data_IF_200883962530
#
_entry.id   IF_200883962530
#
_cell.length_a   1.000
_cell.length_b   1.000
_cell.length_c   1.000
_cell.angle_alpha   90.00
_cell.angle_beta   90.00
_cell.angle_gamma   90.00
#
_symmetry.space_group_name_H-M   'P 1'
#
loop_
_entity.id
_entity.type
_entity.pdbx_description
1 polymer ?
#
# COMPACT_ATOMS: atom_id res chain seq x y z
N UNK A 1 -55.82 10.69 -10.57
CA UNK A 1 -56.54 11.37 -9.13
C UNK A 1 -55.05 11.79 -9.25
N UNK A 2 -55.20 12.96 -8.39
CA UNK A 2 -53.33 13.97 -7.89
C UNK A 2 -54.44 14.25 -6.11
N UNK A 3 -53.09 15.01 -6.31
CA UNK A 3 -53.44 15.58 -4.64
C UNK A 3 -54.40 16.47 -4.25
N UNK A 4 -54.84 16.41 -2.95
CA UNK A 4 -56.57 17.23 -2.71
C UNK A 4 -55.97 18.89 -3.07
N UNK A 5 -56.77 19.45 -2.88
CA UNK A 5 -56.62 21.19 -2.84
C UNK A 5 -56.14 21.48 -1.17
N UNK A 6 -55.23 22.66 -1.34
CA UNK A 6 -55.00 22.75 0.54
C UNK A 6 -56.15 23.07 1.15
N UNK A 7 -57.13 23.53 0.57
CA UNK A 7 -57.95 23.90 1.52
C UNK A 7 -59.00 22.42 1.97
N UNK A 8 -58.75 21.74 1.22
CA UNK A 8 -59.81 20.20 1.55
C UNK A 8 -58.18 19.47 2.63
N UNK A 9 -57.39 19.50 2.20
CA UNK A 9 -56.57 18.69 3.05
C UNK A 9 -56.49 19.75 4.55
N UNK A 10 -56.68 21.22 4.65
CA UNK A 10 -56.68 21.74 6.19
C UNK A 10 -57.87 21.40 6.63
N UNK A 11 -59.42 21.16 6.10
CA UNK A 11 -60.34 20.34 6.33
C UNK A 11 -59.79 19.16 6.53
N UNK A 12 -59.83 18.56 6.44
CA UNK A 12 -59.07 16.84 6.54
C UNK A 12 -58.64 16.46 7.79
N UNK A 13 -57.89 17.94 8.81
CA UNK A 13 -57.32 17.50 9.88
C UNK A 13 -58.19 16.86 10.89
N UNK A 14 -57.77 15.61 11.48
CA UNK A 14 -58.49 14.97 12.12
C UNK A 14 -57.52 14.86 13.96
N UNK A 15 -57.93 15.14 14.94
CA UNK A 15 -57.63 14.59 16.26
C UNK A 15 -57.73 13.61 16.32
N UNK A 16 -56.89 13.25 16.53
CA UNK A 16 -56.66 11.25 17.25
C UNK A 16 -55.72 11.50 18.44
N UNK A 17 -56.74 10.91 19.58
CA UNK A 17 -56.44 10.08 21.29
C UNK A 17 -56.51 8.58 21.09
N UNK A 18 -55.41 8.31 21.46
CA UNK A 18 -54.85 6.33 21.83
C UNK A 18 -54.48 7.04 23.34
N UNK A 19 -55.02 5.75 23.83
CA UNK A 19 -53.98 5.16 25.43
C UNK A 19 -52.70 4.16 24.77
N UNK A 20 -51.82 4.58 25.58
CA UNK A 20 -50.74 3.67 25.55
C UNK A 20 -51.00 2.47 26.31
N UNK A 21 -50.02 1.22 26.76
CA UNK A 21 -50.07 0.72 27.70
C UNK A 21 -50.02 1.21 28.89
N UNK A 22 -49.64 2.02 29.24
CA UNK A 22 -49.62 2.56 30.61
C UNK A 22 -50.86 3.71 31.04
N UNK A 23 -52.41 3.62 29.77
CA UNK A 23 -53.30 3.97 30.46
C UNK A 23 -52.77 5.66 29.94
N UNK A 24 -52.17 6.22 29.53
CA UNK A 24 -51.18 7.58 29.25
C UNK A 24 -52.37 8.18 27.90
N UNK A 25 -52.65 9.14 27.99
CA UNK A 25 -53.14 9.64 26.77
C UNK A 25 -52.57 10.28 25.52
N UNK A 26 -51.87 9.99 24.32
CA UNK A 26 -51.34 10.28 23.70
C UNK A 26 -52.11 10.91 22.43
N UNK A 27 -51.95 12.21 22.46
CA UNK A 27 -52.53 12.93 21.26
C UNK A 27 -52.04 13.33 20.03
N UNK A 28 -52.52 12.82 18.91
CA UNK A 28 -51.94 13.45 17.59
C UNK A 28 -53.28 13.97 16.43
N UNK A 29 -52.17 14.66 15.41
CA UNK A 29 -53.37 15.04 14.33
C UNK A 29 -52.75 14.19 13.32
N UNK A 30 -54.00 14.21 12.61
CA UNK A 30 -53.72 13.46 11.30
C UNK A 30 -54.20 14.41 9.38
N UNK A 31 -53.09 14.75 8.78
CA UNK A 31 -54.27 14.99 7.53
C UNK A 31 -53.87 14.34 6.93
N UNK A 32 -54.85 14.15 5.51
CA UNK A 32 -54.86 13.45 4.41
C UNK A 32 -54.94 14.78 3.08
N UNK A 33 -53.79 14.08 2.15
CA UNK A 33 -53.39 14.99 1.34
C UNK A 33 -53.79 14.64 -0.11
N UNK A 34 -54.49 13.62 -0.19
CA UNK A 34 -54.83 12.75 -1.68
C UNK A 34 -54.40 11.52 -1.78
N UNK A 35 -53.98 11.17 -2.86
CA UNK A 35 -53.81 10.05 -3.69
C UNK A 35 -52.14 10.22 -4.59
N UNK A 36 -51.19 9.99 -3.56
CA UNK A 36 -50.05 9.92 -5.01
C UNK A 36 -50.32 9.87 -6.15
N UNK A 37 -49.69 10.84 -7.08
CA UNK A 37 -50.29 10.65 -8.45
C UNK A 37 -49.30 9.25 -9.71
N UNK A 38 -48.18 8.99 -9.14
CA UNK A 38 -47.61 7.83 -9.21
C UNK A 38 -47.56 6.58 -8.33
N UNK A 39 -47.25 6.37 -6.96
CA UNK A 39 -47.11 5.07 -6.64
C UNK A 39 -49.11 4.77 -6.24
N UNK A 40 -49.79 5.73 -6.79
CA UNK A 40 -51.43 5.23 -6.26
C UNK A 40 -51.57 5.32 -5.01
N UNK A 41 -50.48 5.77 -4.04
CA UNK A 41 -50.96 5.75 -2.45
C UNK A 41 -51.88 6.70 -1.95
N UNK A 42 -52.47 6.21 -0.90
CA UNK A 42 -52.95 7.67 -0.26
C UNK A 42 -51.59 8.18 1.00
N UNK A 43 -51.90 9.35 0.29
CA UNK A 43 -50.71 10.49 1.43
C UNK A 43 -51.13 10.64 2.78
N UNK A 44 -50.53 10.60 3.93
CA UNK A 44 -50.93 11.00 5.27
C UNK A 44 -49.70 11.15 5.96
N UNK A 45 -50.19 12.22 6.38
CA UNK A 45 -49.36 12.53 7.58
C UNK A 45 -49.88 13.10 8.90
N UNK A 46 -49.21 12.57 10.06
CA UNK A 46 -49.11 12.55 11.63
C UNK A 46 -48.03 13.36 12.41
N UNK A 47 -48.57 14.56 13.43
CA UNK A 47 -47.91 14.63 13.88
C UNK A 47 -48.49 15.07 15.43
N UNK A 48 -47.53 15.49 16.53
CA UNK A 48 -48.17 15.83 17.66
C UNK A 48 -48.61 17.02 18.17
N UNK A 49 -48.41 17.96 17.27
CA UNK A 49 -49.28 19.36 17.41
C UNK A 49 -50.23 19.90 16.06
N UNK A 50 -51.03 20.21 16.42
CA UNK A 50 -51.78 21.12 15.42
C UNK A 50 -50.82 21.37 14.30
N UNK A 51 -50.33 22.51 15.01
CA UNK A 51 -49.57 23.61 14.05
C UNK A 51 -48.24 22.87 13.46
N UNK A 52 -47.06 21.94 13.89
CA UNK A 52 -46.46 21.16 13.41
C UNK A 52 -47.14 20.53 12.18
N UNK A 53 -48.28 20.18 12.26
CA UNK A 53 -48.92 19.66 11.13
C UNK A 53 -49.13 20.53 9.92
N UNK A 54 -50.15 21.92 10.29
CA UNK A 54 -50.30 23.10 9.54
C UNK A 54 -49.12 22.89 8.27
N UNK A 55 -47.81 24.05 9.53
CA UNK A 55 -46.88 24.08 8.56
C UNK A 55 -46.37 22.71 7.77
N UNK A 56 -46.44 22.08 7.64
CA UNK A 56 -46.55 20.29 6.83
C UNK A 56 -47.01 20.75 5.59
N UNK A 57 -48.29 21.35 5.84
CA UNK A 57 -49.51 21.45 4.54
C UNK A 57 -48.82 22.47 4.13
N UNK A 58 -48.31 23.66 4.56
CA UNK A 58 -47.88 24.93 4.13
C UNK A 58 -46.51 24.56 3.32
N UNK A 59 -45.60 23.99 3.52
CA UNK A 59 -44.20 23.54 2.87
C UNK A 59 -44.81 22.20 1.57
N UNK A 60 -45.69 21.22 1.74
CA UNK A 60 -46.08 20.71 0.87
C UNK A 60 -46.63 21.14 -0.45
N UNK A 61 -47.15 22.52 -0.13
CA UNK A 61 -48.09 23.01 -1.18
C UNK A 61 -47.65 24.47 -1.48
N UNK A 62 -46.40 24.79 -0.88
CA UNK A 62 -45.22 25.40 -1.49
C UNK A 62 -44.04 24.81 -2.25
N UNK A 63 -43.48 23.73 -2.34
CA UNK A 63 -42.81 22.70 -3.10
C UNK A 63 -43.93 22.30 -4.03
N UNK A 64 -45.14 21.82 -4.50
CA UNK A 64 -46.19 21.45 -5.03
C UNK A 64 -46.37 22.90 -6.19
N UNK A 65 -46.36 24.05 -5.73
CA UNK A 65 -46.49 24.70 -6.65
C UNK A 65 -45.62 25.67 -7.26
N UNK A 66 -43.75 25.25 -6.39
CA UNK A 66 -42.75 25.37 -7.45
C UNK A 66 -42.44 24.82 -8.05
N UNK A 67 -42.29 23.45 -8.18
CA UNK A 67 -42.30 22.47 -9.17
C UNK A 67 -43.27 21.44 -9.68
N UNK A 68 -44.39 21.37 -9.20
CA UNK A 68 -45.22 20.44 -9.53
C UNK A 68 -45.06 19.08 -8.50
N UNK A 69 -45.69 17.82 -9.17
CA UNK A 69 -45.79 16.92 -8.36
C UNK A 69 -44.65 16.06 -8.15
N UNK A 70 -43.19 16.53 -8.93
CA UNK A 70 -42.33 16.31 -8.56
C UNK A 70 -41.30 16.54 -7.37
N UNK A 71 -41.78 17.92 -7.56
CA UNK A 71 -40.52 18.28 -6.20
C UNK A 71 -41.05 18.35 -5.23
N UNK A 72 -42.72 17.55 -5.16
CA UNK A 72 -43.21 17.18 -3.56
C UNK A 72 -42.71 15.61 -3.28
N UNK A 73 -42.24 15.02 -4.10
CA UNK A 73 -41.61 13.84 -3.80
C UNK A 73 -39.70 13.86 -3.41
N UNK A 74 -38.89 15.14 -3.35
CA UNK A 74 -37.96 15.27 -2.96
C UNK A 74 -38.19 15.03 -1.23
N UNK A 75 -37.11 14.66 -0.89
CA UNK A 75 -36.73 14.50 0.77
C UNK A 75 -36.26 16.19 0.90
N UNK A 76 -36.08 16.53 1.99
CA UNK A 76 -35.11 17.33 2.21
C UNK A 76 -33.76 17.55 2.44
N UNK A 77 -33.31 16.03 2.45
CA UNK A 77 -32.02 15.47 1.99
C UNK A 77 -31.48 15.69 0.64
N UNK A 78 -32.70 14.96 -0.11
CA UNK A 78 -32.08 15.31 -1.82
C UNK A 78 -32.52 16.39 -2.48
N UNK A 79 -33.66 17.69 -1.94
CA UNK A 79 -33.67 19.08 -1.94
C UNK A 79 -31.94 19.55 -2.01
N UNK A 80 -31.66 19.81 -0.54
CA UNK A 80 -30.28 20.28 -0.45
C UNK A 80 -28.89 19.64 -1.36
N UNK A 81 -29.33 17.88 -1.65
CA UNK A 81 -28.39 17.61 -2.33
C UNK A 81 -28.02 18.43 -4.06
N UNK A 82 -30.10 18.23 -4.54
CA UNK A 82 -29.62 18.90 -5.68
C UNK A 82 -29.25 20.30 -5.82
N UNK A 83 -29.89 21.13 -5.01
CA UNK A 83 -29.39 22.73 -4.31
C UNK A 83 -27.63 22.92 -4.25
N UNK A 84 -27.01 21.66 -3.92
CA UNK A 84 -25.51 21.78 -3.66
C UNK A 84 -25.14 22.03 -5.01
N UNK A 85 -25.68 20.62 -5.49
CA UNK A 85 -24.98 20.42 -6.89
C UNK A 85 -25.45 21.15 -8.35
N UNK A 86 -26.36 22.46 -7.84
CA UNK A 86 -26.53 23.35 -8.44
C UNK A 86 -25.75 24.34 -8.51
N UNK A 87 -25.46 24.71 -6.79
CA UNK A 87 -24.66 25.84 -6.82
C UNK A 87 -22.82 25.28 -6.93
N UNK A 88 -22.53 24.46 -7.34
CA UNK A 88 -21.08 23.73 -7.86
C UNK A 88 -21.10 24.17 -9.03
N UNK A 89 -22.16 23.71 -9.95
CA UNK A 89 -21.97 23.76 -11.28
C UNK A 89 -21.63 25.59 -11.62
N UNK A 90 -22.94 26.23 -11.29
CA UNK A 90 -22.63 27.95 -11.26
C UNK A 90 -21.36 28.27 -10.61
N UNK A 91 -20.85 28.10 -9.33
CA UNK A 91 -18.98 28.07 -8.87
C UNK A 91 -18.31 27.82 -10.20
N UNK A 92 -18.21 26.46 -10.87
CA UNK A 92 -17.71 26.55 -12.04
C UNK A 92 -18.10 27.01 -12.87
N UNK A 93 -18.68 27.99 -13.03
CA UNK A 93 -18.97 28.89 -14.30
C UNK A 93 -19.83 27.75 -15.21
N UNK A 94 -20.85 26.67 -15.20
CA UNK A 94 -21.55 26.08 -16.04
C UNK A 94 -23.05 26.63 -15.84
N UNK A 95 -23.39 26.78 -16.82
CA UNK A 95 -25.01 27.52 -17.24
C UNK A 95 -25.77 26.05 -17.53
N UNK A 96 -25.35 24.80 -17.26
CA UNK A 96 -26.54 24.15 -17.59
C UNK A 96 -27.24 23.35 -16.25
N UNK A 97 -27.95 22.49 -16.52
CA UNK A 97 -29.54 21.97 -15.81
C UNK A 97 -28.69 20.59 -15.32
N UNK A 98 -29.42 20.41 -14.07
CA UNK A 98 -28.72 19.03 -13.25
C UNK A 98 -29.03 17.89 -13.95
N UNK A 99 -30.17 18.07 -15.26
CA UNK A 99 -30.26 16.95 -15.98
C UNK A 99 -29.55 17.23 -17.04
N UNK A 100 -28.71 17.75 -17.79
CA UNK A 100 -28.10 18.21 -18.94
C UNK A 100 -26.66 17.77 -17.94
N UNK A 101 -26.04 17.74 -17.13
CA UNK A 101 -24.81 17.48 -16.22
C UNK A 101 -24.85 15.85 -16.34
N UNK A 102 -26.18 15.20 -15.51
CA UNK A 102 -26.62 13.80 -15.24
C UNK A 102 -26.19 13.37 -16.66
N UNK A 103 -27.01 13.58 -17.53
CA UNK A 103 -26.91 13.37 -19.09
C UNK A 103 -25.49 13.43 -20.00
N UNK A 104 -24.41 13.82 -19.74
CA UNK A 104 -23.44 14.17 -20.24
C UNK A 104 -21.82 13.63 -19.34
N UNK A 105 -22.74 13.26 -18.33
CA UNK A 105 -22.30 12.10 -17.28
C UNK A 105 -22.23 10.57 -17.68
N UNK A 106 -23.50 10.60 -18.26
CA UNK A 106 -24.24 9.25 -18.29
C UNK A 106 -23.74 9.18 -19.47
N UNK A 107 -23.82 10.11 -20.66
CA UNK A 107 -23.55 10.28 -22.26
C UNK A 107 -22.23 9.93 -22.39
N UNK A 108 -20.90 10.02 -21.21
CA UNK A 108 -19.56 10.09 -21.91
C UNK A 108 -19.03 10.90 -22.38
N UNK A 109 -20.19 12.07 -22.94
CA UNK A 109 -20.05 13.65 -22.98
C UNK A 109 -19.22 14.67 -22.12
N UNK A 110 -17.62 14.17 -22.19
CA UNK A 110 -17.16 15.04 -21.28
C UNK A 110 -16.80 16.70 -21.56
N UNK A 111 -17.80 18.02 -21.49
CA UNK A 111 -17.65 19.22 -21.22
C UNK A 111 -18.62 19.90 -20.38
N UNK A 112 -17.92 19.58 -18.82
CA UNK A 112 -17.67 20.00 -17.61
C UNK A 112 -16.38 20.86 -17.36
N UNK A 113 -15.79 21.92 -18.35
CA UNK A 113 -15.34 23.04 -18.31
C UNK A 113 -15.05 23.34 -17.13
N UNK A 114 -13.90 22.57 -16.44
CA UNK A 114 -13.53 23.11 -14.47
C UNK A 114 -12.66 22.01 -14.44
N UNK A 115 -11.08 21.90 -14.84
CA UNK A 115 -10.03 20.93 -13.98
C UNK A 115 -10.32 20.21 -13.92
N UNK A 116 -11.08 18.96 -14.63
CA UNK A 116 -10.78 17.50 -14.34
C UNK A 116 -10.67 17.29 -15.60
N UNK A 117 -9.62 16.55 -15.82
CA UNK A 117 -9.34 15.91 -17.20
C UNK A 117 -10.40 14.72 -17.22
N UNK A 118 -11.15 14.72 -18.63
CA UNK A 118 -11.36 13.51 -19.19
C UNK A 118 -10.85 12.20 -19.63
N UNK A 119 -9.85 12.12 -19.00
CA UNK A 119 -8.97 10.82 -18.80
C UNK A 119 -9.25 9.54 -18.72
N UNK A 120 -9.16 8.70 -19.58
CA UNK A 120 -9.46 7.33 -18.86
C UNK A 120 -8.44 7.05 -18.17
N UNK A 121 -9.09 5.54 -17.57
CA UNK A 121 -7.54 4.88 -16.36
C UNK A 121 -6.37 5.32 -17.42
N UNK A 122 -6.80 3.82 -18.76
CA UNK A 122 -5.97 3.78 -19.19
C UNK A 122 -4.23 4.62 -19.72
N UNK A 123 -5.14 5.95 -20.49
CA UNK A 123 -4.23 7.37 -20.48
C UNK A 123 -3.36 7.58 -19.33
N UNK A 124 -4.02 7.63 -18.04
CA UNK A 124 -3.46 7.82 -16.59
C UNK A 124 -2.15 7.03 -16.22
N UNK A 125 -3.07 5.92 -16.72
CA UNK A 125 -1.87 4.85 -16.46
C UNK A 125 -0.78 4.83 -17.35
N UNK A 126 -0.71 4.94 -18.91
CA UNK A 126 0.24 4.65 -19.40
C UNK A 126 1.53 6.38 -19.04
N UNK A 127 0.86 7.79 -18.89
CA UNK A 127 1.61 8.47 -18.43
C UNK A 127 2.47 8.06 -16.94
N UNK A 128 1.28 7.43 -16.13
CA UNK A 128 2.05 6.89 -14.82
C UNK A 128 2.93 6.12 -14.63
N UNK A 129 3.24 5.28 -15.82
CA UNK A 129 4.03 4.09 -15.87
C UNK A 129 5.19 4.58 -17.06
N UNK A 130 5.17 5.56 -17.43
CA UNK A 130 5.85 6.06 -18.52
C UNK A 130 6.65 7.36 -17.74
N UNK A 131 6.70 7.89 -16.82
CA UNK A 131 6.91 8.83 -15.91
C UNK A 131 7.94 8.35 -14.86
N UNK A 132 7.77 6.65 -14.71
CA UNK A 132 8.43 6.15 -13.65
C UNK A 132 9.88 5.90 -14.20
N UNK A 133 11.34 5.62 -13.60
CA UNK A 133 12.38 5.58 -14.50
C UNK A 133 12.39 4.09 -14.33
N UNK A 134 13.18 3.81 -14.83
CA UNK A 134 13.26 1.52 -15.49
C UNK A 134 13.71 1.17 -13.73
N UNK A 135 13.29 0.24 -13.78
CA UNK A 135 13.81 -0.98 -12.34
C UNK A 135 12.73 -1.25 -11.74
N UNK A 136 12.81 -2.14 -10.45
CA UNK A 136 11.84 -3.10 -9.61
C UNK A 136 10.54 -2.33 -9.85
N UNK A 137 10.75 -0.64 -9.18
CA UNK A 137 9.11 -0.42 -8.68
C UNK A 137 8.81 -0.19 -10.01
N UNK A 138 8.96 -0.02 -11.10
CA UNK A 138 7.93 0.49 -12.43
C UNK A 138 7.76 -1.09 -12.81
N UNK A 139 8.69 -2.00 -12.58
CA UNK A 139 8.50 -3.52 -13.24
C UNK A 139 7.11 -3.62 -11.78
N UNK A 140 7.35 -3.65 -10.63
CA UNK A 140 5.93 -3.68 -9.67
C UNK A 140 4.92 -3.33 -10.07
N UNK A 141 4.87 -2.01 -10.43
CA UNK A 141 3.70 -1.16 -10.71
C UNK A 141 3.00 -2.00 -11.97
N UNK A 142 3.39 -2.69 -13.42
CA UNK A 142 3.36 -3.39 -14.18
C UNK A 142 2.22 -4.38 -13.66
N UNK A 143 2.81 -5.16 -12.76
CA UNK A 143 2.19 -6.35 -12.20
C UNK A 143 1.18 -6.04 -11.34
N UNK A 144 1.04 -4.57 -10.43
CA UNK A 144 -0.04 -4.62 -9.90
C UNK A 144 -1.25 -3.34 -10.21
N UNK A 145 -0.95 -2.56 -10.23
CA UNK A 145 -1.85 -1.47 -10.72
C UNK A 145 -1.86 -1.46 -12.41
N UNK A 146 -0.81 -2.32 -13.14
CA UNK A 146 -1.38 -2.52 -14.49
C UNK A 146 -2.46 -3.34 -14.88
N UNK A 147 -2.30 -4.40 -13.79
CA UNK A 147 -3.53 -5.44 -13.63
C UNK A 147 -4.40 -4.87 -13.49
N UNK A 148 -4.81 -4.11 -12.51
CA UNK A 148 -6.10 -3.48 -11.95
C UNK A 148 -6.46 -2.68 -13.53
N UNK A 149 -6.20 -2.31 -14.19
CA UNK A 149 -6.32 -1.09 -14.68
C UNK A 149 -7.18 -1.93 -16.08
N UNK A 150 -6.47 -3.06 -16.47
CA UNK A 150 -6.42 -4.39 -16.77
C UNK A 150 -8.26 -4.92 -16.58
N UNK A 151 -8.54 -4.76 -15.44
CA UNK A 151 -9.26 -5.72 -15.44
C UNK A 151 -10.71 -4.95 -14.97
N UNK A 152 -10.53 -3.42 -14.58
CA UNK A 152 -11.36 -2.19 -14.75
C UNK A 152 -11.84 -1.90 -15.60
N UNK A 153 -10.81 -2.19 -16.75
CA UNK A 153 -11.68 -1.98 -18.59
C UNK A 153 -10.77 0.06 -18.76
N UNK A 154 -9.47 -0.52 -19.69
CA UNK A 154 -8.66 1.16 -19.83
C UNK A 154 -8.88 2.31 -20.11
N UNK A 155 -10.59 1.88 -21.12
CA UNK A 155 -11.36 2.96 -21.82
C UNK A 155 -12.05 3.53 -20.65
N UNK A 156 -12.88 3.44 -19.67
CA UNK A 156 -13.27 4.05 -18.51
C UNK A 156 -12.73 4.87 -18.02
N UNK A 157 -13.26 6.09 -17.54
CA UNK A 157 -13.21 7.34 -17.07
C UNK A 157 -12.63 7.02 -15.84
N UNK A 158 -11.21 7.81 -15.74
CA UNK A 158 -10.32 8.04 -14.35
C UNK A 158 -11.17 7.80 -13.08
N UNK A 159 -11.94 9.50 -13.30
CA UNK A 159 -12.98 10.16 -12.33
C UNK A 159 -13.92 8.98 -11.64
N UNK A 160 -14.16 7.96 -12.92
CA UNK A 160 -15.93 7.40 -12.05
C UNK A 160 -15.23 5.62 -11.31
N UNK A 161 -14.17 6.11 -10.87
CA UNK A 161 -13.35 4.81 -10.22
C UNK A 161 -13.66 5.31 -8.90
N UNK A 162 -14.79 4.38 -8.47
CA UNK A 162 -15.04 4.01 -6.47
C UNK A 162 -13.95 3.21 -5.85
N UNK A 163 -13.89 3.71 -4.65
CA UNK A 163 -13.54 3.24 -3.61
C UNK A 163 -13.98 1.68 -3.59
N UNK A 164 -15.07 1.20 -3.43
CA UNK A 164 -16.01 0.03 -3.75
C UNK A 164 -15.32 -0.87 -4.79
N UNK A 165 -15.27 -0.36 -6.15
CA UNK A 165 -14.68 -1.25 -7.37
C UNK A 165 -13.21 -1.60 -6.58
N UNK A 166 -12.52 -0.90 -6.26
CA UNK A 166 -11.05 -1.00 -5.90
C UNK A 166 -10.73 -1.83 -5.11
N UNK A 167 -11.55 -1.91 -3.86
CA UNK A 167 -11.75 -2.89 -2.89
C UNK A 167 -12.47 -4.59 -3.22
N UNK A 168 -13.23 -4.50 -4.11
CA UNK A 168 -13.92 -5.46 -4.45
C UNK A 168 -12.94 -6.05 -5.49
N UNK A 169 -12.38 -5.85 -6.70
CA UNK A 169 -10.71 -6.22 -6.69
C UNK A 169 -10.20 -6.52 -6.51
N UNK A 170 -9.38 -5.68 -5.46
CA UNK A 170 -8.57 -6.17 -4.33
C UNK A 170 -8.56 -7.64 -3.43
N UNK A 171 -10.17 -7.76 -2.78
CA UNK A 171 -10.64 -8.82 -2.27
C UNK A 171 -10.76 -9.79 -3.20
N UNK A 172 -11.64 -10.17 -4.52
CA UNK A 172 -11.38 -10.81 -5.25
C UNK A 172 -10.16 -11.90 -5.99
N UNK A 173 -8.76 -10.96 -5.91
CA UNK A 173 -7.80 -11.33 -6.39
C UNK A 173 -6.59 -11.70 -5.61
N UNK A 174 -6.99 -11.48 -4.20
CA UNK A 174 -5.56 -10.96 -3.12
C UNK A 174 -6.42 -11.19 -1.82
N UNK A 175 -7.78 -11.67 -1.58
CA UNK A 175 -8.42 -11.65 -0.53
C UNK A 175 -8.36 -12.50 0.69
N UNK A 176 -8.22 -13.97 -0.42
CA UNK A 176 -6.55 -15.29 0.46
C UNK A 176 -5.68 -15.28 0.51
N UNK A 177 -4.94 -14.30 0.51
CA UNK A 177 -3.72 -13.98 0.27
C UNK A 177 -3.43 -13.71 1.61
N UNK A 178 -2.06 -13.63 2.20
CA UNK A 178 -1.34 -12.99 3.28
C UNK A 178 -1.77 -11.30 3.22
N UNK A 179 -2.12 -10.45 4.52
CA UNK A 179 -2.50 -9.17 4.64
C UNK A 179 -1.39 -8.58 3.96
N UNK A 180 0.30 -8.97 3.68
CA UNK A 180 1.11 -8.23 3.35
C UNK A 180 1.11 -8.41 1.95
N UNK A 181 0.32 -9.02 0.69
CA UNK A 181 0.44 -9.23 -0.30
C UNK A 181 -0.82 -8.32 -1.10
N UNK A 182 -1.65 -8.54 0.70
CA UNK A 182 -3.41 -7.62 -0.04
C UNK A 182 -2.98 -5.85 -0.27
N UNK A 183 -1.92 -5.63 1.03
CA UNK A 183 -1.39 -4.07 1.31
C UNK A 183 -0.75 -3.95 0.12
N UNK A 184 0.19 -4.80 -0.64
CA UNK A 184 1.68 -4.34 -1.39
C UNK A 184 0.99 -4.14 -2.52
N UNK A 185 -0.76 -4.51 -2.92
CA UNK A 185 -1.38 -3.99 -4.25
C UNK A 185 -2.06 -3.23 -3.64
N UNK A 186 -2.53 -3.13 -2.80
CA UNK A 186 -3.78 -1.93 -2.48
C UNK A 186 -2.19 -0.37 -2.07
N UNK A 187 -1.15 -0.44 -1.87
CA UNK A 187 -0.06 0.57 -1.83
C UNK A 187 0.21 0.93 -2.92
N UNK A 188 0.31 0.13 -4.32
CA UNK A 188 0.36 0.51 -5.53
C UNK A 188 -0.41 1.19 -6.34
N UNK A 189 -2.12 0.67 -6.16
CA UNK A 189 -3.25 1.50 -6.45
C UNK A 189 -2.71 2.57 -6.23
N UNK A 190 -2.84 2.98 -4.54
CA UNK A 190 -2.66 4.13 -3.83
C UNK A 190 -1.87 5.43 -4.12
N UNK A 191 -0.73 4.39 -4.76
CA UNK A 191 0.53 5.50 -5.27
C UNK A 191 -0.16 5.41 -6.51
N UNK A 192 -0.84 5.35 -7.60
CA UNK A 192 -1.71 5.61 -9.00
C UNK A 192 -2.59 6.79 -8.44
N UNK A 193 -3.23 6.63 -7.73
CA UNK A 193 -4.26 7.35 -7.93
C UNK A 193 -4.23 8.63 -6.91
N UNK A 194 -3.00 8.72 -6.04
CA UNK A 194 -2.34 9.96 -5.17
C UNK A 194 -1.44 10.46 -6.58
N UNK A 195 -1.11 10.49 -7.33
CA UNK A 195 -0.24 10.37 -8.61
C UNK A 195 -1.20 11.22 -9.36
N UNK A 196 -2.47 10.97 -9.78
CA UNK A 196 -3.10 11.53 -10.59
C UNK A 196 -3.75 12.59 -10.21
N UNK A 197 -3.81 12.59 -8.64
CA UNK A 197 -4.81 13.68 -8.17
C UNK A 197 -3.72 14.64 -7.20
N UNK A 198 -2.44 15.20 -7.87
CA UNK A 198 -1.61 15.30 -7.42
C UNK A 198 -1.75 17.11 -8.31
N UNK A 199 -1.43 18.07 -7.47
CA UNK A 199 -1.86 19.73 -7.90
C UNK A 199 -1.21 19.49 -9.73
N UNK A 200 0.16 18.92 -9.68
CA UNK A 200 0.65 19.41 -11.20
C UNK A 200 -0.12 19.08 -12.46
N UNK A 201 -1.11 17.96 -11.54
CA UNK A 201 -1.89 17.12 -13.08
C UNK A 201 -3.34 17.18 -12.40
N UNK A 202 -4.38 16.99 -11.75
CA UNK A 202 -5.29 17.56 -11.09
C UNK A 202 -6.65 16.48 -12.26
N UNK A 203 -5.96 14.96 -12.96
CA UNK A 203 -7.04 14.35 -13.27
C UNK A 203 -7.82 13.61 -12.78
N UNK A 204 -8.08 13.54 -11.39
CA UNK A 204 -8.94 14.03 -10.35
C UNK A 204 -8.78 14.64 -9.48
N UNK A 205 -9.87 15.20 -8.51
CA UNK A 205 -9.79 16.02 -7.59
C UNK A 205 -8.67 15.25 -6.00
N UNK A 206 -9.47 14.07 -5.53
CA UNK A 206 -8.73 13.36 -4.41
C UNK A 206 -9.12 12.12 -5.26
N UNK A 207 -7.68 11.37 -4.32
CA UNK A 207 -7.83 9.27 -4.59
C UNK A 207 -8.95 8.85 -4.36
N UNK A 208 -9.73 7.91 -4.90
CA UNK A 208 -10.66 7.77 -4.46
C UNK A 208 -10.94 6.60 -3.44
N UNK A 209 -9.67 5.94 -2.99
CA UNK A 209 -9.37 4.90 -2.08
C UNK A 209 -8.60 6.00 -0.69
N UNK A 210 -8.57 7.22 -0.94
CA UNK A 210 -7.53 7.77 0.25
C UNK A 210 -8.08 7.20 1.62
N UNK A 211 -9.54 6.99 2.25
CA UNK A 211 -9.58 6.33 3.09
C UNK A 211 -9.77 4.74 3.03
N UNK A 212 -9.13 4.06 2.57
CA UNK A 212 -9.24 2.78 2.25
C UNK A 212 -8.42 2.41 2.75
N UNK A 213 -8.52 1.82 4.32
CA UNK A 213 -7.25 1.21 5.39
C UNK A 213 -6.73 -0.01 4.72
N UNK A 214 -5.25 -0.17 5.13
CA UNK A 214 -4.67 -1.09 5.12
C UNK A 214 -5.05 -2.35 6.21
N UNK A 215 -5.25 -3.65 5.51
CA UNK A 215 -5.16 -5.15 6.32
C UNK A 215 -4.49 -5.01 7.39
N UNK A 216 -4.88 -5.49 8.74
CA UNK A 216 -3.50 -5.74 9.78
C UNK A 216 -2.56 -7.21 9.34
N UNK A 217 -1.19 -6.14 9.82
CA UNK A 217 -0.36 -7.43 9.79
C UNK A 217 0.34 -7.92 10.98
N UNK A 218 -0.23 -9.24 10.98
CA UNK A 218 0.15 -9.79 12.82
C UNK A 218 2.05 -9.35 12.49
N UNK A 219 2.96 -8.95 13.34
CA UNK A 219 3.74 -9.75 13.80
C UNK A 219 3.86 -10.89 13.68
N UNK A 220 5.19 -11.33 12.45
CA UNK A 220 5.79 -12.64 12.60
C UNK A 220 7.50 -11.94 12.96
N UNK A 221 7.95 -12.99 13.63
CA UNK A 221 9.39 -13.31 14.32
C UNK A 221 10.07 -13.64 13.17
N UNK A 222 11.40 -12.26 12.77
CA UNK A 222 12.05 -12.93 11.93
C UNK A 222 12.79 -14.26 11.66
N UNK A 223 12.97 -14.98 10.64
CA UNK A 223 13.37 -16.25 10.63
C UNK A 223 14.88 -15.93 10.27
N UNK A 224 15.65 -16.58 10.88
CA UNK A 224 17.15 -16.91 10.72
C UNK A 224 17.48 -18.76 10.93
N UNK A 225 18.96 -18.29 10.22
CA UNK A 225 19.46 -19.73 10.12
C UNK A 225 20.06 -20.01 11.38
N UNK A 226 20.10 -21.20 11.82
CA UNK A 226 20.74 -21.59 12.96
C UNK A 226 22.62 -21.70 12.75
N UNK A 227 23.02 -21.38 13.63
CA UNK A 227 24.62 -21.30 13.67
C UNK A 227 25.05 -22.66 12.69
N UNK A 228 25.32 -23.77 12.92
CA UNK A 228 25.16 -24.88 12.57
C UNK A 228 24.88 -25.07 11.05
N UNK A 229 24.08 -24.91 10.91
CA UNK A 229 23.08 -24.58 9.04
C UNK A 229 24.01 -23.22 8.41
N UNK A 230 24.36 -22.57 9.35
CA UNK A 230 25.60 -21.28 8.79
C UNK A 230 26.77 -21.99 8.07
N UNK A 231 27.28 -23.12 9.38
CA UNK A 231 28.30 -23.46 9.06
C UNK A 231 28.23 -24.20 8.19
N UNK A 232 27.69 -25.43 7.85
CA UNK A 232 27.13 -26.44 7.12
C UNK A 232 27.16 -25.70 5.60
N UNK A 233 26.77 -24.69 5.17
CA UNK A 233 26.30 -23.70 3.83
C UNK A 233 27.70 -23.29 4.27
N UNK A 234 28.92 -22.52 5.13
CA UNK A 234 30.14 -22.41 4.32
C UNK A 234 31.21 -23.64 4.29
N UNK A 235 30.96 -24.71 4.78
CA UNK A 235 31.67 -25.88 4.39
C UNK A 235 31.20 -26.20 2.63
N UNK A 236 29.99 -26.21 2.84
CA UNK A 236 29.64 -26.35 0.79
C UNK A 236 30.08 -25.96 0.34
N UNK A 237 29.93 -24.04 0.69
CA UNK A 237 30.15 -22.80 -0.58
C UNK A 237 31.90 -22.77 -0.57
N UNK A 238 32.83 -23.57 0.18
CA UNK A 238 34.31 -23.73 0.82
C UNK A 238 34.85 -24.35 -0.58
N UNK A 239 34.00 -26.30 -0.72
CA UNK A 239 34.04 -27.22 -1.36
C UNK A 239 34.18 -26.85 -3.27
N UNK A 240 32.82 -26.03 -2.46
CA UNK A 240 32.99 -25.32 -4.11
C UNK A 240 33.56 -24.27 -4.51
N UNK A 241 34.88 -23.40 -4.22
CA UNK A 241 35.18 -22.75 -3.82
C UNK A 241 36.28 -22.53 -5.43
N UNK A 242 36.73 -23.44 -5.88
CA UNK A 242 37.66 -23.62 -7.23
C UNK A 242 36.45 -23.49 -8.22
N UNK A 243 34.87 -23.94 -8.35
CA UNK A 243 34.11 -23.95 -9.40
C UNK A 243 33.57 -22.60 -9.56
N UNK A 244 33.05 -22.37 -8.13
CA UNK A 244 32.10 -21.37 -8.39
C UNK A 244 32.51 -20.04 -7.12
N UNK A 245 33.58 -19.68 -7.44
CA UNK A 245 34.32 -18.99 -5.72
C UNK A 245 33.49 -17.47 -5.58
N UNK A 246 32.53 -17.39 -6.65
CA UNK A 246 31.84 -16.06 -6.28
C UNK A 246 30.27 -16.70 -5.33
N UNK A 247 30.38 -17.80 -5.61
CA UNK A 247 29.19 -18.28 -4.59
C UNK A 247 29.70 -17.86 -2.85
N UNK A 248 30.89 -18.32 -2.94
CA UNK A 248 32.02 -18.01 -1.48
C UNK A 248 32.21 -16.52 -0.92
N UNK A 249 32.23 -16.03 -2.24
CA UNK A 249 32.03 -14.11 -1.91
C UNK A 249 30.91 -13.36 -1.63
N UNK A 250 29.79 -14.01 -2.21
CA UNK A 250 28.68 -13.51 -2.34
C UNK A 250 27.87 -13.92 -0.66
N UNK A 251 28.52 -15.04 -0.28
CA UNK A 251 27.98 -15.50 1.51
C UNK A 251 29.22 -14.48 2.25
N UNK A 252 29.87 -14.67 1.85
CA UNK A 252 30.68 -13.72 3.03
C UNK A 252 30.35 -12.42 3.58
N UNK A 253 29.88 -11.82 2.09
CA UNK A 253 29.25 -9.80 2.43
C UNK A 253 28.18 -10.27 2.75
N UNK A 254 27.58 -11.02 2.48
CA UNK A 254 26.08 -11.34 2.93
C UNK A 254 26.02 -11.51 4.42
N UNK A 255 26.57 -12.81 4.60
CA UNK A 255 26.37 -12.97 6.27
C UNK A 255 27.33 -12.49 7.26
N UNK A 256 28.64 -11.90 6.86
CA UNK A 256 29.59 -11.14 8.10
C UNK A 256 29.62 -9.58 7.78
N UNK A 257 29.44 -9.15 6.71
CA UNK A 257 28.65 -7.63 6.27
C UNK A 257 27.58 -7.33 6.51
N UNK A 258 26.33 -7.96 6.71
CA UNK A 258 24.66 -8.04 6.56
C UNK A 258 24.28 -7.05 5.27
N UNK A 259 25.10 -7.13 4.06
CA UNK A 259 24.47 -6.05 2.80
C UNK A 259 23.81 -6.77 2.20
N UNK A 260 22.68 -6.19 1.34
CA UNK A 260 21.65 -6.74 0.56
C UNK A 260 22.66 -7.37 -0.26
N UNK A 261 21.99 -8.12 -1.58
CA UNK A 261 22.29 -8.73 -2.68
C UNK A 261 22.19 -7.99 -3.97
N UNK A 262 21.56 -6.69 -3.35
CA UNK A 262 21.75 -5.62 -4.43
C UNK A 262 23.02 -4.88 -4.73
N UNK A 263 23.55 -4.16 -3.02
CA UNK A 263 24.41 -3.98 -2.88
C UNK A 263 25.93 -4.88 -3.33
N UNK A 264 26.14 -5.81 -2.84
CA UNK A 264 27.30 -6.99 -3.08
C UNK A 264 26.95 -6.95 -4.71
N UNK A 265 26.06 -6.86 -5.60
CA UNK A 265 26.41 -6.88 -6.78
C UNK A 265 26.68 -5.73 -7.53
N UNK A 266 26.80 -4.34 -6.89
CA UNK A 266 27.17 -3.27 -7.02
C UNK A 266 28.58 -3.14 -6.96
N UNK A 267 29.02 -3.78 -5.61
CA UNK A 267 30.34 -3.96 -5.48
C UNK A 267 31.24 -4.56 -6.59
N UNK A 268 30.07 -5.77 -7.44
CA UNK A 268 30.78 -6.21 -8.53
C UNK A 268 31.14 -5.60 -9.76
N UNK A 269 30.18 -4.55 -9.73
CA UNK A 269 29.29 -4.13 -11.10
C UNK A 269 29.73 -2.87 -11.73
N UNK A 270 29.95 -1.82 -10.50
CA UNK A 270 29.60 -0.54 -10.69
C UNK A 270 30.37 0.19 -9.91
N UNK A 271 31.55 0.89 -10.61
CA UNK A 271 32.83 1.41 -10.05
C UNK A 271 32.72 2.76 -9.03
N UNK A 272 33.15 2.38 -7.84
CA UNK A 272 32.53 4.25 -6.74
C UNK A 272 31.01 3.76 -5.95
N UNK A 273 29.94 2.73 -6.37
CA UNK A 273 28.58 2.68 -5.89
C UNK A 273 29.21 1.54 -4.44
N UNK A 274 29.61 0.63 -4.46
CA UNK A 274 30.64 0.34 -3.18
C UNK A 274 31.45 -0.40 -3.35
N UNK A 275 33.04 -0.59 -2.04
CA UNK A 275 34.01 -1.05 -2.49
C UNK A 275 33.98 -1.67 -0.84
N UNK A 276 35.43 -2.26 -1.44
CA UNK A 276 35.98 -3.52 -0.11
C UNK A 276 37.40 -2.68 0.01
N UNK A 277 37.71 -2.16 1.46
CA UNK A 277 39.32 -1.40 1.23
C UNK A 277 39.60 -2.42 1.72
N UNK A 278 40.81 -3.51 1.83
CA UNK A 278 41.36 -4.73 2.12
C UNK A 278 42.37 -4.08 3.15
N UNK A 279 43.18 -3.30 2.86
CA UNK A 279 44.36 -2.59 3.62
C UNK A 279 43.43 -1.80 5.11
N UNK A 280 42.34 -1.27 4.99
CA UNK A 280 41.76 -0.57 6.00
C UNK A 280 40.80 -1.38 6.64
N UNK A 281 40.04 -2.61 6.46
CA UNK A 281 39.39 -3.94 6.52
C UNK A 281 38.15 -3.04 6.87
N UNK A 282 37.76 -1.87 5.69
CA UNK A 282 36.41 -1.22 5.38
C UNK A 282 36.16 -1.53 4.41
N UNK A 283 34.60 -1.39 4.56
CA UNK A 283 33.44 -1.63 3.20
C UNK A 283 32.80 -0.12 3.53
N UNK A 284 32.86 0.71 2.32
CA UNK A 284 32.33 1.73 1.86
C UNK A 284 30.88 1.41 1.26
N UNK A 285 29.33 1.68 0.98
CA UNK A 285 28.63 1.70 0.54
C UNK A 285 27.75 3.02 0.19
N UNK A 286 28.59 3.52 -0.96
CA UNK A 286 27.97 4.80 -1.37
C UNK A 286 26.43 4.97 -2.13
N UNK A 287 25.55 4.20 -2.69
CA UNK A 287 24.83 4.05 -2.89
C UNK A 287 24.02 2.67 -2.76
N UNK A 288 23.40 2.73 -1.47
CA UNK A 288 22.43 1.79 -0.92
C UNK A 288 21.15 1.47 -1.64
N UNK A 289 20.23 0.82 -1.22
CA UNK A 289 18.72 1.33 -1.46
C UNK A 289 18.13 2.35 -0.79
N UNK A 290 17.68 3.02 -1.66
CA UNK A 290 16.99 4.37 -1.11
C UNK A 290 18.10 5.70 -0.92
N UNK A 291 19.11 5.17 -1.90
CA UNK A 291 20.01 6.32 -1.85
C UNK A 291 19.58 7.69 -2.71
N UNK A 292 18.58 7.49 -3.75
CA UNK A 292 18.07 7.98 -4.86
C UNK A 292 16.86 9.39 -3.27
N UNK A 293 16.37 8.62 -1.99
CA UNK A 293 15.98 9.37 -0.98
C UNK A 293 16.59 9.69 -0.43
N UNK A 294 17.63 10.45 -0.62
CA UNK A 294 18.74 11.27 -0.13
C UNK A 294 18.95 10.44 1.73
N UNK A 295 18.96 8.93 1.37
CA UNK A 295 19.67 8.15 2.33
C UNK A 295 21.58 8.42 2.31
N UNK A 296 22.01 8.81 3.46
CA UNK A 296 23.40 8.86 3.87
C UNK A 296 24.20 7.62 3.23
N UNK A 297 25.53 7.61 3.01
CA UNK A 297 26.43 6.66 2.34
C UNK A 297 27.03 6.09 4.08
N UNK A 298 26.88 5.03 3.53
CA UNK A 298 27.80 4.29 4.93
C UNK A 298 28.91 3.44 5.08
N UNK A 299 29.87 3.74 5.72
CA UNK A 299 31.16 2.86 5.84
C UNK A 299 31.18 2.32 7.55
N UNK A 300 31.76 1.03 7.22
CA UNK A 300 31.99 0.22 8.65
C UNK A 300 33.12 -0.82 8.52
N UNK A 301 34.30 -1.37 9.55
CA UNK A 301 34.83 -2.29 9.53
C UNK A 301 34.43 -3.47 9.44
N UNK A 302 35.47 -4.32 8.59
CA UNK A 302 35.39 -5.16 8.45
C UNK A 302 35.26 -6.54 9.85
N UNK A 303 34.45 -7.35 10.31
CA UNK A 303 34.55 -8.33 11.34
C UNK A 303 36.01 -9.04 11.29
N UNK A 304 36.41 -9.93 12.08
CA UNK A 304 37.89 -10.53 11.68
C UNK A 304 37.59 -11.95 10.89
N UNK A 305 35.89 -12.36 11.11
CA UNK A 305 35.48 -13.26 10.58
C UNK A 305 35.43 -13.21 9.54
N UNK A 306 35.17 -12.46 9.15
CA UNK A 306 35.14 -11.94 7.33
C UNK A 306 36.34 -11.78 6.62
N UNK A 307 37.07 -11.15 7.47
CA UNK A 307 38.46 -10.98 7.45
C UNK A 307 39.44 -12.02 7.19
N UNK A 308 38.88 -13.31 7.72
CA UNK A 308 39.49 -14.59 7.68
C UNK A 308 38.97 -15.17 6.48
N UNK A 309 37.68 -15.24 6.10
CA UNK A 309 37.38 -15.70 4.71
C UNK A 309 37.74 -14.79 3.74
N UNK A 310 38.26 -13.74 3.38
CA UNK A 310 38.58 -13.22 2.46
C UNK A 310 39.86 -13.13 2.44
N UNK A 311 40.76 -13.26 3.37
CA UNK A 311 42.53 -13.53 3.03
C UNK A 311 42.41 -15.42 2.56
N UNK A 312 41.22 -15.95 2.41
CA UNK A 312 41.48 -17.88 2.01
C UNK A 312 41.58 -17.96 0.99
N UNK A 313 41.45 -17.57 0.04
CA UNK A 313 41.12 -17.22 -1.63
C UNK A 313 41.46 -16.17 -2.25
N UNK A 314 41.11 -15.92 -3.63
CA UNK A 314 41.36 -14.66 -4.09
C UNK A 314 39.63 -14.39 -4.41
N UNK A 315 39.43 -13.51 -3.21
CA UNK A 315 38.17 -13.04 -3.02
C UNK A 315 37.71 -11.75 -3.74
N UNK A 316 38.80 -10.94 -4.44
CA UNK A 316 38.52 -9.39 -5.29
C UNK A 316 37.99 -10.17 -6.77
N UNK A 317 38.72 -11.51 -7.32
CA UNK A 317 38.41 -12.11 -7.98
C UNK A 317 37.15 -12.54 -8.32
N UNK A 318 36.71 -13.62 -7.61
CA UNK A 318 35.24 -13.69 -7.30
C UNK A 318 34.27 -13.04 -6.92
N UNK A 319 34.58 -11.63 -6.28
CA UNK A 319 33.61 -10.92 -5.69
C UNK A 319 33.22 -10.45 -7.18
N UNK A 320 34.00 -10.16 -8.48
CA UNK A 320 33.93 -9.58 -9.88
C UNK A 320 32.53 -9.84 -10.52
N UNK A 321 32.84 -11.67 -10.26
CA UNK A 321 31.70 -12.71 -11.30
C UNK A 321 30.29 -12.90 -10.31
N UNK A 322 30.21 -12.14 -9.54
CA UNK A 322 29.09 -12.11 -8.62
C UNK A 322 27.56 -11.71 -9.53
N UNK A 323 27.18 -12.42 -9.65
CA UNK A 323 25.55 -11.82 -10.63
C UNK A 323 24.19 -11.72 -9.97
N UNK A 324 23.27 -11.43 -11.22
CA UNK A 324 21.68 -11.52 -10.62
C UNK A 324 21.36 -12.91 -10.06
N UNK A 325 21.59 -13.89 -10.55
CA UNK A 325 21.71 -15.30 -10.06
C UNK A 325 22.16 -15.79 -8.97
N UNK A 326 23.45 -15.57 -8.97
CA UNK A 326 24.43 -15.85 -7.98
C UNK A 326 23.63 -16.23 -5.67
N UNK A 327 22.84 -15.32 -5.72
CA UNK A 327 22.29 -15.72 -4.58
C UNK A 327 21.34 -16.94 -4.87
N UNK A 328 20.38 -16.88 -5.88
CA UNK A 328 19.47 -18.40 -6.00
C UNK A 328 20.03 -19.79 -6.30
N UNK A 329 21.32 -19.50 -6.99
CA UNK A 329 22.33 -20.71 -7.61
C UNK A 329 22.93 -21.20 -6.07
N UNK A 330 23.00 -19.80 -5.25
CA UNK A 330 23.47 -20.78 -3.46
C UNK A 330 22.34 -21.34 -3.15
N UNK A 331 21.04 -20.61 -2.95
CA UNK A 331 19.67 -21.68 -2.24
C UNK A 331 19.34 -22.95 -3.36
N UNK A 332 19.86 -23.28 -4.54
CA UNK A 332 19.95 -24.15 -5.05
C UNK A 332 21.09 -25.18 -4.46
N UNK A 333 21.95 -24.95 -4.63
CA UNK A 333 22.81 -25.50 -4.18
C UNK A 333 22.66 -26.11 -2.38
N UNK A 334 22.01 -25.24 -1.68
CA UNK A 334 21.64 -25.09 0.04
C UNK A 334 20.90 -26.22 -0.04
N UNK A 335 19.58 -26.17 -0.62
CA UNK A 335 18.80 -27.21 -1.05
C UNK A 335 18.99 -28.43 -1.25
N UNK A 336 19.63 -28.16 -2.08
CA UNK A 336 20.74 -29.79 -3.36
C UNK A 336 21.09 -30.58 -1.83
N UNK A 337 21.67 -29.95 -0.64
CA UNK A 337 22.27 -30.30 0.21
C UNK A 337 21.79 -30.37 1.80
N UNK A 338 20.16 -30.17 2.09
CA UNK A 338 19.95 -30.23 3.23
C UNK A 338 19.70 -29.14 3.98
N UNK A 339 20.30 -28.00 3.83
CA UNK A 339 20.30 -26.55 4.27
C UNK A 339 19.44 -25.62 4.03
N UNK A 340 18.75 -25.41 5.33
CA UNK A 340 17.58 -24.67 5.06
C UNK A 340 17.74 -23.31 4.94
N UNK A 341 17.36 -22.69 3.56
CA UNK A 341 17.41 -21.29 3.58
C UNK A 341 16.28 -20.83 2.82
N UNK A 342 15.99 -19.98 2.94
CA UNK A 342 14.64 -18.72 3.08
C UNK A 342 14.67 -17.63 2.54
N UNK A 343 13.42 -16.99 2.09
CA UNK A 343 13.54 -15.27 1.37
C UNK A 343 14.54 -14.29 2.76
N UNK A 344 15.53 -13.72 1.95
CA UNK A 344 16.44 -12.83 2.77
C UNK A 344 17.45 -13.58 4.26
N UNK A 345 17.00 -14.61 4.24
CA UNK A 345 17.89 -15.55 5.40
C UNK A 345 19.14 -14.87 5.50
N UNK A 346 20.05 -14.54 4.55
CA UNK A 346 21.48 -14.39 4.85
C UNK A 346 21.20 -13.15 5.30
N UNK A 347 20.57 -11.95 5.62
CA UNK A 347 20.31 -11.10 5.80
C UNK A 347 20.17 -10.92 7.24
N UNK A 348 19.08 -11.45 7.81
CA UNK A 348 18.44 -11.93 8.78
C UNK A 348 19.23 -12.40 9.41
N UNK A 349 19.95 -13.58 9.26
CA UNK A 349 20.75 -14.12 10.35
C UNK A 349 21.93 -13.45 10.70
N UNK A 350 22.70 -12.22 9.98
CA UNK A 350 23.74 -11.73 10.19
C UNK A 350 22.93 -10.25 11.32
N UNK A 351 22.00 -10.46 11.03
CA UNK A 351 21.41 -9.02 12.23
C UNK A 351 20.79 -9.45 13.18
N UNK A 352 20.63 -10.85 13.31
CA UNK A 352 20.12 -11.57 15.21
C UNK A 352 21.45 -11.32 15.08
N UNK A 353 22.48 -12.51 14.96
CA UNK A 353 23.73 -12.43 15.41
C UNK A 353 24.10 -11.72 15.77
N UNK A 354 24.50 -10.48 15.06
CA UNK A 354 25.46 -9.58 15.13
C UNK A 354 24.59 -8.78 16.88
N UNK A 355 23.13 -8.95 16.50
CA UNK A 355 22.60 -7.67 17.69
C UNK A 355 22.75 -8.69 19.02
N UNK A 356 22.91 -9.81 19.04
CA UNK A 356 23.15 -10.87 19.73
C UNK A 356 24.49 -10.86 20.66
N UNK A 357 25.58 -10.91 19.84
CA UNK A 357 26.84 -10.89 19.90
C UNK A 357 27.34 -9.63 20.54
N UNK A 358 27.26 -8.41 19.91
CA UNK A 358 27.78 -7.07 20.52
C UNK A 358 26.63 -6.54 21.12
N UNK A 359 25.36 -6.56 21.57
CA UNK A 359 24.40 -5.99 22.56
C UNK A 359 23.87 -4.44 22.08
N UNK A 360 24.03 -3.96 20.99
CA UNK A 360 23.91 -2.85 20.12
C UNK A 360 23.11 -2.45 19.22
N UNK A 361 21.89 -2.36 19.00
CA UNK A 361 21.41 -2.02 17.88
C UNK A 361 21.64 -1.44 17.15
N UNK A 362 21.96 -0.21 17.82
CA UNK A 362 22.63 1.01 17.20
C UNK A 362 23.77 1.15 15.86
N UNK A 363 24.39 0.20 16.38
CA UNK A 363 25.78 -0.12 15.55
C UNK A 363 25.40 -1.30 14.27
N UNK A 364 24.64 -2.35 14.86
CA UNK A 364 24.22 -3.07 13.60
C UNK A 364 23.24 -2.22 12.76
N UNK A 365 22.73 -1.41 12.76
CA UNK A 365 21.70 -0.57 12.14
C UNK A 365 23.00 0.09 11.51
N UNK A 366 24.24 0.90 11.54
CA UNK A 366 24.64 1.49 11.09
C UNK A 366 25.50 0.70 9.72
N UNK A 367 25.53 -0.73 10.32
CA UNK A 367 26.47 -1.78 9.61
C UNK A 367 25.44 -1.68 8.31
N UNK A 368 24.09 -2.26 8.64
CA UNK A 368 22.89 -2.93 7.98
C UNK A 368 22.23 -1.98 7.11
N UNK A 369 22.51 -0.33 7.45
CA UNK A 369 21.61 0.54 6.56
C UNK A 369 19.97 0.70 6.83
N UNK A 370 19.72 0.30 8.06
CA UNK A 370 18.18 0.07 8.52
C UNK A 370 18.10 1.03 9.35
N UNK A 371 16.78 1.53 9.94
CA UNK A 371 16.45 2.12 11.62
C UNK A 371 16.34 1.24 12.30
N UNK A 372 17.18 2.25 13.90
CA UNK A 372 17.46 1.32 15.05
C UNK A 372 16.43 0.76 15.64
N UNK A 373 15.19 1.46 15.29
CA UNK A 373 13.83 0.93 15.86
C UNK A 373 13.43 -0.37 15.25
N UNK A 374 13.68 -0.40 14.12
CA UNK A 374 14.01 -1.80 13.46
C UNK A 374 14.26 -3.01 13.77
N UNK A 375 15.77 -2.66 14.22
CA UNK A 375 16.86 -3.60 14.95
C UNK A 375 16.14 -4.00 16.18
N UNK A 376 15.74 -2.93 16.59
CA UNK A 376 15.18 -3.12 17.93
C UNK A 376 14.83 -4.37 18.35
N UNK A 377 13.06 -3.71 17.50
CA UNK A 377 11.73 -4.21 17.64
C UNK A 377 11.93 -5.81 17.33
N UNK A 378 12.95 -6.20 16.51
CA UNK A 378 12.74 -7.55 15.36
C UNK A 378 13.69 -8.29 15.37
N UNK A 379 14.62 -8.32 16.25
CA UNK A 379 16.05 -8.78 16.79
C UNK A 379 16.50 -9.17 17.52
N UNK A 380 16.47 -7.85 18.54
CA UNK A 380 16.58 -8.14 19.72
C UNK A 380 16.38 -9.38 20.72
N UNK A 381 17.02 -10.08 21.75
CA UNK A 381 16.59 -11.62 22.05
C UNK A 381 16.63 -12.82 21.97
N UNK A 382 16.05 -12.69 20.17
CA UNK A 382 15.86 -13.96 18.98
C UNK A 382 17.08 -15.05 19.31
N UNK A 383 18.44 -14.08 19.62
CA UNK A 383 19.59 -15.78 19.45
C UNK A 383 20.11 -14.94 20.92
N UNK A 384 21.11 -15.39 22.17
CA UNK A 384 21.88 -15.91 22.50
C UNK A 384 23.45 -15.13 22.93
N UNK A 385 23.93 -14.83 23.33
CA UNK A 385 24.87 -13.92 23.23
C UNK A 385 26.30 -14.78 22.56
N UNK A 386 25.98 -16.24 23.53
CA UNK A 386 27.04 -17.19 23.23
C UNK A 386 26.77 -18.06 21.81
N UNK A 387 25.52 -18.23 20.94
CA UNK A 387 25.01 -18.10 19.84
C UNK A 387 25.85 -16.65 18.90
N UNK A 388 25.65 -16.09 19.32
CA UNK A 388 26.26 -15.06 18.18
C UNK A 388 27.94 -14.78 18.13
N UNK A 389 28.54 -15.44 19.43
CA UNK A 389 29.88 -15.37 19.72
C UNK A 389 30.19 -16.75 18.99
N UNK A 390 29.14 -17.70 18.80
CA UNK A 390 30.08 -19.03 18.00
C UNK A 390 29.78 -18.55 16.36
N UNK A 391 28.42 -17.96 15.92
CA UNK A 391 28.51 -17.46 14.60
C UNK A 391 29.73 -16.82 14.07
N UNK A 392 30.22 -15.85 14.84
CA UNK A 392 31.38 -14.94 14.69
C UNK A 392 32.66 -15.90 14.67
N UNK A 393 32.38 -17.40 14.70
CA UNK A 393 33.60 -18.07 14.87
C UNK A 393 33.42 -19.09 13.67
N UNK A 394 32.67 -19.01 13.23
CA UNK A 394 33.44 -20.16 11.75
C UNK A 394 34.08 -19.29 10.52
N UNK A 395 34.74 -19.79 10.77
CA UNK A 395 36.20 -19.89 10.05
C UNK A 395 36.31 -20.54 9.13
N UNK A 396 37.55 -20.04 7.98
CA UNK A 396 37.77 -21.27 6.82
C UNK A 396 38.41 -22.72 7.96
N UNK A 397 38.24 -23.59 6.51
CA UNK A 397 38.98 -24.43 7.35
C UNK A 397 40.21 -24.58 7.38
N UNK A 398 41.43 -24.92 8.46
CA UNK A 398 42.39 -24.58 8.21
C UNK A 398 43.45 -25.51 6.92
N UNK A 399 43.53 -24.74 5.87
CA UNK A 399 44.68 -25.68 5.40
C UNK A 399 45.81 -25.48 6.04
N UNK A 400 46.35 -26.07 6.87
CA UNK A 400 47.14 -26.65 7.42
C UNK A 400 48.73 -26.36 7.08
N UNK A 401 48.84 -24.74 6.53
CA UNK A 401 50.26 -23.72 6.43
C UNK A 401 50.04 -22.67 5.79
N UNK A 402 50.07 -21.81 7.09
CA UNK A 402 50.39 -20.57 7.20
C UNK A 402 51.60 -20.48 7.32
N UNK A 403 52.70 -20.61 6.28
CA UNK A 403 54.33 -20.41 6.35
C UNK A 403 54.44 -19.15 7.03
N UNK A 404 54.59 -18.96 8.28
CA UNK A 404 55.31 -17.85 8.80
C UNK A 404 56.40 -17.50 7.72
N UNK A 405 56.43 -16.78 6.75
CA UNK A 405 57.34 -15.62 6.50
C UNK A 405 58.04 -14.99 7.37
N UNK A 406 59.60 -15.47 7.63
CA UNK A 406 60.08 -14.65 8.60
C UNK A 406 60.49 -13.85 7.51
#
# INVERSE_FOLDING_TARGET
MSYLPKALVEKSIKKRVRRDKQGRERVSFEAYFGTDPFTKFAVRKTRSSEEELKRDIKDFFLRHQSGGDAAVRLTPIEAIDAKNALDALAEAGEHISLTEAVQAFLGGSTRVSGGMSGKTIGEAWEEFYNAKPDGDDKRTHRYTTGKFVQAYGADRQLSLVTAKEVVDYLTANYGKHKPKTYNSHLLSVKTFFNWCAKEERKYISASPIKTVKFKEEPWEEPEYMKVQDVERLFRLLESEKESHPEYLAQAIVGFFCGTRAVEIRRMAMIEGAAKIHLDDETVRIAMGKGFQRGKMPRAFHLEKTAMAWIKSFDFMGALKKVNKKTVEEIYKLARKHEVPVFQNCIRHTFITYHVAAFGNPANTQAIVGTSKRYCAMNYCGLASKADGEAYFRILPADDGQIKTAS
#
